data_IF_442330510792
#
_entry.id   IF_442330510792
#
_cell.length_a   1.000
_cell.length_b   1.000
_cell.length_c   1.000
_cell.angle_alpha   90.00
_cell.angle_beta   90.00
_cell.angle_gamma   90.00
#
_symmetry.space_group_name_H-M   'P 1'
#
loop_
_entity.id
_entity.type
_entity.pdbx_description
1 polymer ?
#
# COMPACT_ATOMS: atom_id res chain seq x y z
N UNK A 1 -8.42 6.71 -13.49
CA UNK A 1 -9.25 5.51 -12.79
C UNK A 1 -8.58 6.02 -11.33
N UNK A 2 -9.50 5.33 -9.89
CA UNK A 2 -9.04 5.05 -8.96
C UNK A 2 -8.51 4.16 -7.74
N UNK A 3 -7.54 3.68 -8.56
CA UNK A 3 -6.94 2.26 -7.81
C UNK A 3 -6.81 2.29 -6.19
N UNK A 4 -7.55 1.26 -5.66
CA UNK A 4 -8.17 0.74 -4.29
C UNK A 4 -7.45 -0.30 -4.03
N UNK A 5 -5.63 -0.96 -4.20
CA UNK A 5 -5.03 -1.90 -4.31
C UNK A 5 -4.02 -1.59 -3.59
N UNK A 6 -3.07 -2.61 -2.92
CA UNK A 6 -1.81 -2.48 -2.13
C UNK A 6 -1.02 -1.76 -2.37
N UNK A 7 -0.75 -2.02 -3.69
CA UNK A 7 0.44 -1.38 -4.28
C UNK A 7 0.17 0.28 -4.69
N UNK A 8 -0.92 1.06 -4.53
CA UNK A 8 -1.41 2.10 -4.96
C UNK A 8 -2.76 2.42 -4.88
N UNK A 9 -3.32 3.22 -3.89
CA UNK A 9 -4.41 3.56 -3.25
C UNK A 9 -5.01 5.09 -3.49
N UNK A 10 -6.04 5.01 -3.81
CA UNK A 10 -6.42 6.48 -3.95
C UNK A 10 -6.29 7.16 -2.12
N UNK A 11 -6.29 8.50 -2.61
CA UNK A 11 -6.17 9.27 -1.45
C UNK A 11 -7.61 9.72 -0.62
N UNK A 12 -8.46 8.90 0.13
CA UNK A 12 -9.88 9.77 0.32
C UNK A 12 -10.26 10.48 1.78
N UNK A 13 -8.88 11.24 1.86
CA UNK A 13 -8.67 12.25 3.38
C UNK A 13 -9.14 13.67 2.21
N UNK A 14 -9.71 13.83 0.77
CA UNK A 14 -9.45 15.08 0.55
C UNK A 14 -10.84 14.92 -0.52
N UNK A 15 -11.85 15.74 -0.48
CA UNK A 15 -12.95 16.21 -1.50
C UNK A 15 -12.86 15.43 -2.86
N UNK A 16 -11.46 16.06 -3.69
CA UNK A 16 -11.11 15.43 -4.95
C UNK A 16 -9.81 14.72 -4.71
N UNK A 17 -9.90 13.63 -4.35
CA UNK A 17 -8.72 12.13 -5.00
C UNK A 17 -7.89 12.62 -6.00
N UNK A 18 -6.53 12.55 -6.11
CA UNK A 18 -6.08 12.35 -7.29
C UNK A 18 -6.60 11.64 -8.30
N UNK A 19 -6.50 11.35 -9.54
CA UNK A 19 -6.40 9.93 -10.52
C UNK A 19 -5.62 9.96 -11.20
N UNK A 20 -5.74 8.45 -11.94
CA UNK A 20 -4.48 8.10 -12.90
C UNK A 20 -5.37 7.83 -14.10
N UNK A 21 -4.59 8.08 -15.35
CA UNK A 21 -4.45 7.19 -16.73
C UNK A 21 -3.96 6.52 -17.16
N UNK A 22 -4.74 5.58 -17.94
CA UNK A 22 -4.30 4.18 -18.02
C UNK A 22 -5.29 3.36 -18.04
N UNK A 23 -4.68 2.00 -18.17
CA UNK A 23 -5.37 0.29 -18.42
C UNK A 23 -5.89 -0.07 -17.24
N UNK A 24 -6.89 -1.18 -16.66
CA UNK A 24 -6.66 -1.82 -15.45
C UNK A 24 -7.72 -2.97 -15.75
N UNK A 25 -7.59 -4.13 -15.32
CA UNK A 25 -8.13 -5.33 -15.75
C UNK A 25 -7.95 -5.67 -14.56
N UNK A 26 -9.76 -5.96 -14.29
CA UNK A 26 -9.75 -6.94 -12.99
C UNK A 26 -10.80 -8.18 -13.58
N UNK A 27 -10.34 -9.36 -12.87
CA UNK A 27 -11.26 -10.76 -12.70
C UNK A 27 -11.56 -11.22 -11.70
N UNK A 28 -12.46 -11.82 -12.01
CA UNK A 28 -13.24 -12.49 -10.55
C UNK A 28 -13.76 -13.39 -11.43
N UNK A 29 -13.10 -14.64 -11.98
CA UNK A 29 -13.88 -15.91 -13.05
C UNK A 29 -13.76 -16.66 -12.52
N UNK A 30 -12.25 -16.91 -11.26
CA UNK A 30 -12.77 -17.56 -10.34
C UNK A 30 -12.98 -17.03 -9.23
N UNK A 31 -13.68 -18.65 -8.68
CA UNK A 31 -14.27 -18.40 -7.14
C UNK A 31 -13.00 -17.74 -6.09
N UNK A 32 -13.51 -17.15 -5.12
CA UNK A 32 -12.52 -17.00 -4.08
C UNK A 32 -11.53 -15.92 -4.35
N UNK A 33 -10.99 -15.73 -5.71
CA UNK A 33 -10.13 -15.08 -6.37
C UNK A 33 -10.08 -14.07 -7.02
N UNK A 34 -9.67 -12.54 -6.71
CA UNK A 34 -9.49 -11.34 -7.88
C UNK A 34 -8.17 -11.53 -8.21
N UNK A 35 -7.78 -10.97 -8.97
CA UNK A 35 -7.11 -10.15 -10.29
C UNK A 35 -6.90 -9.24 -10.23
N UNK A 36 -5.74 -8.20 -10.96
CA UNK A 36 -5.75 -7.07 -11.01
C UNK A 36 -4.29 -7.20 -11.67
N UNK A 37 -4.51 -6.74 -12.94
CA UNK A 37 -3.38 -5.97 -14.06
C UNK A 37 -3.56 -4.79 -14.22
N UNK A 38 -2.60 -4.19 -14.41
CA UNK A 38 -2.69 -2.95 -14.82
C UNK A 38 -1.51 -2.20 -15.16
N UNK A 39 -1.72 -1.04 -15.75
CA UNK A 39 -0.82 0.29 -16.36
C UNK A 39 -1.00 1.63 -16.26
N UNK A 40 -0.60 2.34 -15.61
CA UNK A 40 -0.89 3.72 -15.81
C UNK A 40 0.46 4.53 -16.39
N UNK A 41 -0.32 5.64 -17.19
CA UNK A 41 0.89 6.90 -17.44
C UNK A 41 1.33 8.18 -17.30
N UNK A 42 0.18 8.44 -16.40
CA UNK A 42 -0.53 10.03 -15.66
C UNK A 42 -0.81 10.15 -14.56
N UNK A 43 -0.30 10.85 -13.90
CA UNK A 43 -1.61 11.64 -12.45
C UNK A 43 -2.06 12.81 -13.12
N UNK A 44 -3.33 12.66 -12.25
CA UNK A 44 -3.84 14.35 -12.13
C UNK A 44 -4.26 14.52 -10.48
N UNK A 45 -3.67 15.12 -10.14
CA UNK A 45 -3.29 15.88 -8.54
C UNK A 45 -4.75 16.64 -8.24
N UNK A 46 -5.33 16.48 -7.04
CA UNK A 46 -6.41 17.15 -6.80
C UNK A 46 -6.47 18.64 -6.76
N UNK A 47 -5.25 19.25 -7.34
CA UNK A 47 -5.26 21.09 -7.43
C UNK A 47 -5.32 20.96 -8.54
N UNK A 48 -5.05 20.23 -9.37
CA UNK A 48 -4.78 20.22 -10.95
C UNK A 48 -5.63 19.81 -11.75
N UNK A 49 -6.23 20.42 -13.02
CA UNK A 49 -6.69 19.93 -14.09
C UNK A 49 -5.74 19.06 -15.04
N UNK A 50 -4.68 19.28 -15.11
CA UNK A 50 -3.23 18.32 -16.18
C UNK A 50 -3.06 17.15 -15.52
N UNK A 51 -2.48 16.29 -16.65
CA UNK A 51 -2.15 15.10 -16.39
C UNK A 51 -0.32 15.30 -16.47
N UNK A 52 -0.21 14.43 -15.25
CA UNK A 52 1.64 15.07 -15.08
C UNK A 52 2.60 13.85 -14.73
N UNK A 53 3.73 13.33 -15.20
CA UNK A 53 4.66 12.43 -14.84
C UNK A 53 3.99 12.28 -13.13
N UNK A 54 4.19 10.67 -12.40
CA UNK A 54 4.12 10.23 -11.42
C UNK A 54 5.12 10.26 -10.61
N UNK A 55 5.38 10.60 -9.33
CA UNK A 55 6.57 11.00 -8.83
C UNK A 55 6.44 10.34 -7.23
N UNK A 56 7.48 10.05 -6.20
CA UNK A 56 7.43 9.17 -4.95
C UNK A 56 6.84 10.51 -3.91
N UNK A 57 5.74 10.33 -3.27
CA UNK A 57 5.68 11.11 -2.00
C UNK A 57 6.96 11.29 -1.25
N UNK A 58 7.06 12.71 -0.68
CA UNK A 58 7.85 12.75 0.22
C UNK A 58 9.42 12.20 0.16
N UNK A 59 9.91 11.62 -0.46
CA UNK A 59 10.82 11.03 -1.20
C UNK A 59 12.15 11.63 -0.24
N UNK A 60 12.40 12.99 -0.24
CA UNK A 60 13.51 13.73 0.61
C UNK A 60 13.03 13.53 2.14
N UNK A 61 12.59 13.26 2.54
CA UNK A 61 12.09 13.11 4.42
C UNK A 61 11.95 11.73 4.45
N UNK A 62 12.34 10.52 3.39
CA UNK A 62 12.15 9.13 3.42
C UNK A 62 13.33 9.01 3.10
N UNK A 63 14.65 9.60 2.93
CA UNK A 63 15.73 9.48 2.16
C UNK A 63 16.17 8.89 1.51
N UNK A 64 14.65 9.20 0.19
CA UNK A 64 14.69 8.79 -0.98
C UNK A 64 15.67 9.54 -2.03
N UNK A 65 16.44 9.43 -3.34
CA UNK A 65 17.25 10.01 -3.87
C UNK A 65 17.45 9.90 -5.27
N UNK A 66 17.36 10.46 -6.12
CA UNK A 66 17.11 9.95 -7.48
C UNK A 66 18.71 10.30 -8.08
N UNK A 67 19.01 9.71 -8.57
CA UNK A 67 19.93 9.42 -10.43
C UNK A 67 20.00 10.13 -11.05
N UNK A 68 20.80 10.64 -12.32
CA UNK A 68 20.84 11.10 -13.64
C UNK A 68 19.26 10.94 -14.21
N UNK A 69 18.55 9.82 -14.00
CA UNK A 69 17.05 9.42 -14.64
C UNK A 69 16.03 10.32 -14.26
N UNK A 70 16.05 11.27 -13.47
CA UNK A 70 15.13 12.12 -13.13
C UNK A 70 14.12 12.34 -11.93
N UNK A 71 13.42 12.41 -11.41
CA UNK A 71 12.47 12.51 -10.10
C UNK A 71 10.99 11.94 -10.43
N UNK A 72 10.28 11.60 -11.69
CA UNK A 72 9.28 11.19 -12.23
C UNK A 72 9.32 10.30 -13.13
N UNK A 73 8.72 9.60 -13.37
CA UNK A 73 8.24 8.26 -14.48
C UNK A 73 6.54 8.67 -14.88
N UNK A 74 6.33 8.34 -16.08
CA UNK A 74 5.28 7.85 -16.87
C UNK A 74 5.22 6.76 -17.07
N UNK A 75 5.50 5.57 -16.70
CA UNK A 75 4.92 4.09 -16.01
C UNK A 75 4.67 3.74 -15.05
N UNK A 76 3.52 3.03 -14.34
CA UNK A 76 3.31 2.44 -13.25
C UNK A 76 2.75 1.28 -13.99
N UNK A 77 3.46 -0.06 -13.64
CA UNK A 77 2.74 -1.13 -13.88
C UNK A 77 2.41 -2.11 -12.45
N UNK A 78 1.59 -2.61 -12.52
CA UNK A 78 0.62 -3.52 -11.27
C UNK A 78 0.16 -4.34 -12.19
N UNK A 79 0.28 -5.92 -11.14
CA UNK A 79 0.06 -7.01 -11.07
C UNK A 79 -0.15 -7.80 -9.73
N UNK A 80 -1.26 -8.69 -9.30
CA UNK A 80 -1.59 -8.89 -8.24
C UNK A 80 -2.54 -9.48 -8.07
N UNK A 81 -3.14 -9.96 -7.31
CA UNK A 81 -4.48 -10.79 -6.25
C UNK A 81 -4.78 -11.07 -4.92
N UNK A 82 -5.98 -11.00 -4.87
CA UNK A 82 -6.16 -11.69 -3.10
C UNK A 82 -6.87 -12.70 -3.42
N UNK A 83 -6.46 -13.97 -2.99
CA UNK A 83 -7.53 -14.98 -2.41
C UNK A 83 -8.01 -15.53 -1.40
N UNK A 84 -9.59 -15.39 -1.34
CA UNK A 84 -10.25 -15.90 -0.16
C UNK A 84 -10.48 -17.13 -0.10
N UNK A 85 -9.42 -17.91 1.09
CA UNK A 85 -9.31 -19.54 1.23
C UNK A 85 -10.49 -19.74 2.06
N UNK A 86 -11.22 -19.17 2.95
CA UNK A 86 -12.69 -19.42 3.37
C UNK A 86 -12.91 -17.85 3.96
N UNK A 87 -14.68 -17.69 4.58
CA UNK A 87 -14.78 -16.46 4.90
C UNK A 87 -14.01 -15.43 6.47
N UNK A 88 -13.02 -16.92 6.80
CA UNK A 88 -12.50 -16.34 7.26
C UNK A 88 -10.77 -16.17 7.43
N UNK A 89 -10.01 -16.48 6.04
CA UNK A 89 -8.75 -16.40 5.53
C UNK A 89 -8.69 -15.85 4.11
N UNK A 90 -8.10 -14.85 4.17
CA UNK A 90 -7.82 -14.33 3.28
C UNK A 90 -6.49 -13.79 2.91
N UNK A 91 -5.29 -14.19 1.88
CA UNK A 91 -3.89 -13.58 1.49
C UNK A 91 -4.22 -12.87 -0.11
N UNK A 92 -3.25 -11.88 0.08
CA UNK A 92 -2.90 -10.95 -1.07
C UNK A 92 -1.62 -11.46 -1.54
N UNK A 93 -1.08 -10.92 -2.65
CA UNK A 93 0.07 -10.58 -3.14
C UNK A 93 0.17 -9.73 -4.23
N UNK A 94 0.06 -8.22 -4.16
CA UNK A 94 0.89 -7.65 -5.17
C UNK A 94 2.08 -7.09 -5.56
N UNK A 95 2.47 -6.82 -6.83
CA UNK A 95 3.67 -5.76 -7.77
C UNK A 95 2.96 -4.75 -8.17
N UNK A 96 4.00 -3.78 -7.49
CA UNK A 96 3.85 -2.48 -8.22
C UNK A 96 5.11 -1.95 -8.83
N UNK A 97 5.81 -1.53 -10.09
CA UNK A 97 6.68 -1.07 -10.39
C UNK A 97 6.78 0.90 -10.88
N UNK A 98 7.10 1.75 -10.30
CA UNK A 98 7.16 2.90 -10.88
C UNK A 98 8.84 2.96 -11.66
N UNK A 99 8.70 3.09 -13.13
CA UNK A 99 9.90 2.54 -13.90
C UNK A 99 10.51 3.49 -13.61
N UNK A 100 11.98 2.96 -13.93
CA UNK A 100 13.33 3.53 -13.60
C UNK A 100 13.03 3.98 -11.80
N UNK A 101 12.16 4.04 -11.27
CA UNK A 101 12.70 4.34 -9.49
C UNK A 101 12.49 3.48 -8.58
N UNK A 102 11.55 2.20 -8.49
CA UNK A 102 11.26 1.51 -7.32
C UNK A 102 10.27 0.36 -8.33
N UNK A 103 10.62 -0.93 -7.41
CA UNK A 103 9.83 -1.84 -7.50
C UNK A 103 9.49 -2.59 -6.39
N UNK A 104 8.07 -2.95 -5.72
CA UNK A 104 7.24 -3.21 -4.58
C UNK A 104 6.78 -4.54 -4.57
N UNK A 105 6.62 -5.41 -3.72
CA UNK A 105 6.10 -6.12 -3.48
C UNK A 105 5.72 -6.44 -2.19
N UNK A 106 4.31 -6.26 -2.59
CA UNK A 106 3.07 -6.42 -1.44
C UNK A 106 2.46 -7.57 -0.81
N UNK A 107 2.73 -7.92 0.54
CA UNK A 107 2.01 -9.69 0.62
C UNK A 107 1.52 -9.03 2.15
N UNK A 108 -0.48 -9.80 2.40
CA UNK A 108 -0.87 -9.77 3.03
C UNK A 108 -1.88 -10.91 3.39
N UNK A 109 -1.93 -11.11 4.83
CA UNK A 109 -2.38 -12.18 5.67
C UNK A 109 -3.91 -11.26 6.66
N UNK A 110 -5.01 -11.73 6.08
CA UNK A 110 -6.13 -11.37 6.85
C UNK A 110 -6.78 -12.61 7.56
N UNK A 111 -7.18 -12.95 9.35
CA UNK A 111 -7.63 -13.98 9.57
C UNK A 111 -8.68 -13.64 10.46
N UNK A 112 -9.74 -14.17 10.70
CA UNK A 112 -10.78 -13.75 11.47
C UNK A 112 -10.75 -15.28 12.40
N UNK A 113 -10.59 -15.45 13.15
CA UNK A 113 -11.14 -16.51 14.09
C UNK A 113 -12.39 -16.34 14.92
N UNK A 114 -13.36 -16.91 14.97
CA UNK A 114 -14.72 -16.64 15.33
C UNK A 114 -14.29 -17.87 16.90
N UNK A 115 -14.49 -17.22 18.27
CA UNK A 115 -14.04 -17.44 19.14
C UNK A 115 -15.60 -18.25 19.97
N UNK A 116 -16.54 -17.10 19.68
CA UNK A 116 -18.22 -17.90 20.27
C UNK A 116 -19.01 -17.04 19.12
N UNK A 117 -19.90 -16.90 20.07
CA UNK A 117 -21.18 -16.57 19.29
C UNK A 117 -21.32 -14.87 19.30
N UNK A 118 -20.71 -14.00 20.14
CA UNK A 118 -20.01 -12.50 19.84
C UNK A 118 -18.96 -12.21 20.11
N UNK A 119 -17.83 -13.08 20.09
CA UNK A 119 -16.58 -13.13 20.12
C UNK A 119 -15.43 -13.33 18.88
N UNK A 120 -14.89 -12.66 18.17
CA UNK A 120 -13.59 -13.40 17.71
C UNK A 120 -12.54 -12.34 17.69
N UNK A 121 -11.12 -13.17 17.40
CA UNK A 121 -10.23 -12.21 16.99
C UNK A 121 -9.64 -12.15 15.35
N UNK A 122 -9.61 -11.07 15.24
CA UNK A 122 -8.47 -10.81 13.88
C UNK A 122 -7.23 -10.22 13.47
N UNK A 123 -6.44 -10.90 13.30
CA UNK A 123 -4.85 -10.76 12.90
C UNK A 123 -5.32 -10.32 11.37
N UNK A 124 -4.57 -9.27 10.96
CA UNK A 124 -3.82 -8.79 10.17
C UNK A 124 -2.50 -8.37 9.94
N UNK A 125 -1.75 -8.97 8.59
CA UNK A 125 -0.16 -8.84 8.90
C UNK A 125 0.11 -8.61 7.19
N UNK A 126 1.16 -7.51 7.18
CA UNK A 126 1.30 -6.86 6.12
C UNK A 126 3.24 -7.09 6.29
N UNK A 127 3.74 -7.24 5.01
CA UNK A 127 5.34 -7.94 4.67
C UNK A 127 5.44 -6.72 3.21
N UNK A 128 5.71 -5.48 2.72
CA UNK A 128 6.35 -4.88 1.75
C UNK A 128 8.03 -4.63 1.43
N UNK A 129 8.15 -5.63 0.62
CA UNK A 129 9.72 -5.05 0.38
C UNK A 129 9.77 -4.00 -1.03
N UNK A 130 10.41 -3.29 -1.01
CA UNK A 130 10.70 -2.04 -2.09
C UNK A 130 12.22 -1.96 -2.23
N UNK A 131 12.50 -1.88 -3.62
CA UNK A 131 14.00 -2.04 -4.26
C UNK A 131 13.80 -1.15 -5.27
N UNK A 132 15.14 -0.51 -5.57
CA UNK A 132 15.55 0.66 -6.69
C UNK A 132 15.43 0.09 -7.67
N UNK A 133 14.49 0.55 -9.07
CA UNK A 133 14.83 0.14 -10.22
C UNK A 133 15.76 1.13 -11.08
N UNK A 134 16.97 1.17 -10.79
CA UNK A 134 18.41 1.54 -11.25
C UNK A 134 18.04 3.37 -11.20
N UNK A 135 17.22 3.67 -10.92
CA UNK A 135 17.27 5.79 -10.79
C UNK A 135 16.70 5.94 -9.67
N UNK A 136 17.08 5.36 -8.47
CA UNK A 136 16.90 5.81 -7.44
C UNK A 136 17.78 5.09 -6.03
N UNK A 137 17.61 5.47 -4.95
CA UNK A 137 18.12 4.51 -4.15
C UNK A 137 17.37 3.64 -3.28
N UNK A 138 15.77 3.36 -3.51
CA UNK A 138 14.71 2.77 -2.68
C UNK A 138 15.42 1.36 -2.17
N UNK A 139 15.13 0.92 -0.82
CA UNK A 139 15.61 -0.05 -0.11
C UNK A 139 14.80 -0.07 1.32
N UNK A 140 13.61 -0.60 1.06
CA UNK A 140 12.86 -0.68 2.44
C UNK A 140 12.53 -1.96 2.54
N UNK A 141 12.40 -2.21 3.96
CA UNK A 141 11.56 -2.91 3.85
C UNK A 141 10.25 -2.79 4.99
N UNK A 142 8.90 -2.87 5.29
CA UNK A 142 8.03 -2.45 6.14
C UNK A 142 7.13 -3.83 6.49
N UNK A 143 7.19 -3.97 7.95
CA UNK A 143 6.18 -5.17 8.64
C UNK A 143 5.10 -4.13 9.29
N UNK A 144 4.04 -4.57 9.26
CA UNK A 144 2.95 -4.58 10.28
C UNK A 144 1.86 -5.56 10.35
N UNK A 145 1.40 -5.41 11.64
CA UNK A 145 0.73 -6.41 12.49
C UNK A 145 -0.44 -5.73 13.19
N UNK A 146 -1.57 -5.82 12.65
CA UNK A 146 -2.70 -5.27 13.54
C UNK A 146 -3.85 -6.58 13.82
N UNK A 147 -3.77 -6.29 15.49
CA UNK A 147 -4.43 -7.44 16.56
C UNK A 147 -6.28 -7.10 16.64
N UNK A 148 -6.56 -7.67 16.69
CA UNK A 148 -8.33 -6.56 17.21
C UNK A 148 -9.23 -8.15 17.24
N UNK A 149 -9.68 -7.93 18.86
CA UNK A 149 -10.57 -8.65 19.48
C UNK A 149 -11.15 -7.99 19.99
N UNK A 150 -13.05 -8.51 19.56
CA UNK A 150 -14.22 -8.47 19.44
C UNK A 150 -14.94 -8.88 20.49
N UNK A 151 -15.10 -8.59 21.78
CA UNK A 151 -16.37 -9.12 22.69
C UNK A 151 -17.64 -8.64 23.00
N UNK A 152 -19.29 -8.64 22.42
CA UNK A 152 -19.91 -8.13 22.12
C UNK A 152 -19.93 -7.24 21.52
N UNK A 153 -20.50 -5.87 22.18
CA UNK A 153 -20.20 -4.15 21.47
C UNK A 153 -18.55 -3.56 21.86
N UNK A 154 -17.66 -4.34 21.86
CA UNK A 154 -16.27 -3.64 22.24
C UNK A 154 -15.32 -4.26 21.52
N UNK A 155 -14.25 -3.57 20.79
CA UNK A 155 -13.35 -4.08 20.24
C UNK A 155 -11.83 -3.42 20.80
N UNK A 156 -10.78 -4.24 21.02
CA UNK A 156 -9.80 -3.86 21.37
C UNK A 156 -8.53 -4.05 20.15
N UNK A 157 -8.31 -3.50 19.93
CA UNK A 157 -7.02 -3.14 18.96
C UNK A 157 -5.83 -2.71 18.99
N UNK A 158 -4.60 -3.51 18.80
CA UNK A 158 -3.20 -3.49 19.40
C UNK A 158 -2.69 -3.72 17.78
N UNK A 159 -1.60 -2.83 17.54
CA UNK A 159 -1.17 -2.74 15.89
C UNK A 159 0.34 -2.62 16.78
N UNK A 160 1.52 -3.12 15.52
CA UNK A 160 2.97 -2.84 15.25
C UNK A 160 3.06 -1.94 13.89
N UNK A 161 4.18 -1.35 13.54
CA UNK A 161 4.81 -1.11 12.61
C UNK A 161 6.21 -0.95 12.47
N UNK A 162 6.93 -1.47 12.05
CA UNK A 162 8.74 -1.46 11.29
C UNK A 162 8.70 -1.18 10.19
N UNK A 163 9.44 -0.65 9.89
CA UNK A 163 10.63 0.51 8.57
C UNK A 163 12.02 -0.61 9.03
N UNK A 164 12.54 -1.06 8.06
CA UNK A 164 13.75 -1.26 7.78
C UNK A 164 15.13 -1.39 6.17
N UNK A 165 15.72 -0.77 6.89
CA UNK A 165 16.78 -1.04 5.00
C UNK A 165 16.94 1.30 4.89
N UNK A 166 17.91 1.37 3.73
CA UNK A 166 17.77 2.20 3.50
C UNK A 166 17.57 3.48 3.16
N UNK A 167 15.88 3.13 3.13
CA UNK A 167 15.16 4.55 2.93
C UNK A 167 13.50 4.10 3.85
N UNK A 168 12.84 4.98 3.59
CA UNK A 168 11.32 4.97 4.35
C UNK A 168 11.03 4.69 3.29
N UNK A 169 9.38 4.19 3.59
CA UNK A 169 8.78 3.29 2.45
C UNK A 169 8.35 4.07 1.47
N UNK A 170 8.57 4.03 -0.26
CA UNK A 170 8.31 4.64 -1.14
C UNK A 170 6.46 4.15 -1.71
N UNK A 171 5.84 5.40 -2.18
CA UNK A 171 4.73 4.89 -3.14
C UNK A 171 4.05 6.51 -3.31
N UNK A 172 3.21 6.28 -4.19
CA UNK A 172 3.37 7.28 -5.39
C UNK A 172 2.38 7.99 -5.00
N UNK A 173 3.19 8.96 -5.40
CA UNK A 173 2.58 11.13 -4.84
C UNK A 173 1.25 11.36 -5.30
N UNK A 174 0.54 11.43 -4.14
CA UNK A 174 -0.99 12.21 -4.39
C UNK A 174 -1.68 10.96 -4.34
N UNK A 175 -1.13 10.04 -3.67
CA UNK A 175 -2.24 8.58 -3.20
C UNK A 175 -2.10 8.40 -1.95
N UNK A 176 -2.58 7.61 -1.73
CA UNK A 176 -2.38 6.76 -0.13
C UNK A 176 -1.32 5.72 -0.04
N UNK A 177 -1.22 4.78 0.68
CA UNK A 177 -0.69 3.35 1.03
C UNK A 177 -1.30 2.66 2.17
N UNK A 178 -0.96 1.33 1.90
CA UNK A 178 -1.27 0.23 2.57
C UNK A 178 -0.91 -0.22 3.79
N UNK A 179 -0.07 0.83 4.91
CA UNK A 179 0.31 0.52 5.93
C UNK A 179 -0.57 0.43 7.25
N UNK A 180 -0.12 -0.35 7.99
CA UNK A 180 -1.03 -0.86 8.96
C UNK A 180 -1.59 0.43 9.97
N UNK A 181 -0.15 1.48 10.22
CA UNK A 181 -0.41 2.96 11.43
C UNK A 181 -0.70 3.56 10.20
N UNK A 182 -1.18 3.58 9.71
CA UNK A 182 -2.08 5.34 9.01
C UNK A 182 -2.92 5.61 9.81
N UNK A 183 -2.33 6.60 10.82
CA UNK A 183 -3.44 7.76 11.64
C UNK A 183 -3.14 8.68 11.22
N UNK A 184 -3.80 9.69 12.18
CA UNK A 184 -3.82 10.99 12.15
C UNK A 184 -3.20 12.06 11.05
N UNK A 185 -3.37 11.51 9.58
CA UNK A 185 -2.35 12.01 8.81
C UNK A 185 -1.10 11.57 8.73
N UNK A 186 -1.05 10.94 9.90
CA UNK A 186 1.01 10.19 9.57
C UNK A 186 0.69 8.73 9.41
N UNK A 187 1.59 8.22 8.82
CA UNK A 187 1.90 6.93 7.69
C UNK A 187 2.98 5.87 8.83
N UNK A 188 3.56 6.96 9.37
CA UNK A 188 5.05 5.87 10.03
C UNK A 188 5.80 5.39 9.06
N UNK A 189 5.79 6.05 8.30
CA UNK A 189 6.91 5.61 6.92
C UNK A 189 8.39 6.07 7.10
N UNK A 190 8.58 6.58 7.57
CA UNK A 190 10.21 7.14 7.43
C UNK A 190 10.66 5.82 8.02
N UNK A 191 12.39 6.14 7.64
CA UNK A 191 13.51 4.97 7.98
C UNK A 191 13.76 4.71 9.16
N UNK A 192 13.68 3.66 9.15
CA UNK A 192 13.89 2.99 10.83
C UNK A 192 12.63 3.14 11.64
N UNK A 193 11.77 3.83 10.85
CA UNK A 193 10.12 4.01 12.02
C UNK A 193 9.51 2.96 12.73
N UNK A 194 9.86 2.66 14.06
CA UNK A 194 8.80 1.72 14.63
C UNK A 194 7.54 2.73 15.23
N UNK A 195 6.27 2.00 14.96
CA UNK A 195 4.86 2.46 15.56
C UNK A 195 4.29 1.18 16.26
N UNK A 196 3.66 2.03 17.19
CA UNK A 196 2.59 1.42 18.04
C UNK A 196 1.03 2.09 18.31
N UNK A 197 0.09 1.11 18.28
CA UNK A 197 -1.13 1.64 18.26
C UNK A 197 -1.80 0.70 19.49
N UNK A 198 -2.48 1.39 19.66
CA UNK A 198 -3.32 1.18 20.92
C UNK A 198 -5.41 1.79 20.80
N UNK A 199 -6.41 1.40 20.51
CA UNK A 199 -7.82 1.54 20.36
C UNK A 199 -8.67 0.61 21.11
#
# INVERSE_FOLDING_TARGET
LQPVIPVLMRNDSRLLPNIYRGAWLQSKDVEGLTLDLGMLDRTSYRDSSNYEEMTVFNGGLRNITFGSGGTTSDEFLFAGGRYDWSPQLATSYYYGGLDGIYDQHNLSLVHVLPIGESQSFKTDLRYVRSTDDGGSNVDNDAFGALFTYKHGGHAFTGGYQHMSGDTGFAYVAGGDNALINLLQINDFGNQDERSWQVR
#
